data_IF_316918752300
#
_entry.id   IF_316918752300
#
_cell.length_a   1.000
_cell.length_b   1.000
_cell.length_c   1.000
_cell.angle_alpha   90.00
_cell.angle_beta   90.00
_cell.angle_gamma   90.00
#
_symmetry.space_group_name_H-M   'P 1'
#
loop_
_entity.id
_entity.type
_entity.pdbx_description
1 polymer ?
#
# COMPACT_ATOMS: atom_id res chain seq x y z
N UNK A 1 -9.28 -9.41 -12.38
CA UNK A 1 -8.94 -9.64 -10.96
C UNK A 1 -8.78 -9.05 -10.08
N UNK A 2 -9.78 -9.61 -9.18
CA UNK A 2 -9.82 -8.60 -7.91
C UNK A 2 -9.10 -9.11 -6.88
N UNK A 3 -8.47 -8.01 -6.28
CA UNK A 3 -7.61 -8.71 -4.30
C UNK A 3 -9.14 -8.00 -3.40
N UNK A 4 -9.88 -9.28 -2.60
CA UNK A 4 -10.38 -8.51 -1.59
C UNK A 4 -10.09 -8.81 -0.40
N UNK A 5 -10.03 -8.12 0.64
CA UNK A 5 -9.14 -8.46 1.79
C UNK A 5 -10.79 -7.35 3.25
N UNK A 6 -11.67 -8.12 3.94
CA UNK A 6 -12.64 -7.77 4.24
C UNK A 6 -13.72 -6.94 3.59
N UNK A 7 -14.22 -5.88 3.98
CA UNK A 7 -14.93 -5.27 2.97
C UNK A 7 -14.22 -4.80 2.00
N UNK A 8 -13.00 -4.46 1.96
CA UNK A 8 -12.28 -3.62 0.70
C UNK A 8 -11.98 -5.08 -0.85
N UNK A 9 -12.37 -4.21 -1.94
CA UNK A 9 -11.57 -4.71 -3.58
C UNK A 9 -10.89 -3.90 -3.84
N UNK A 10 -10.05 -4.35 -4.97
CA UNK A 10 -9.53 -3.60 -5.51
C UNK A 10 -8.39 -4.03 -6.40
N UNK A 11 -8.82 -3.85 -8.01
CA UNK A 11 -7.91 -4.48 -8.72
C UNK A 11 -6.39 -5.02 -8.59
N UNK A 12 -6.43 -5.99 -9.01
CA UNK A 12 -5.05 -6.78 -8.91
C UNK A 12 -3.85 -5.77 -8.79
N UNK A 13 -4.08 -5.51 -10.47
CA UNK A 13 -3.15 -4.60 -11.17
C UNK A 13 -2.96 -3.42 -10.74
N UNK A 14 -3.97 -2.57 -10.34
CA UNK A 14 -4.12 -1.71 -9.58
C UNK A 14 -3.44 -1.55 -8.39
N UNK A 15 -3.45 -2.33 -7.78
CA UNK A 15 -2.46 -2.84 -5.93
C UNK A 15 -1.23 -3.21 -6.24
N UNK A 16 -1.11 -3.67 -7.26
CA UNK A 16 0.32 -4.10 -7.57
C UNK A 16 0.89 -2.83 -7.83
N UNK A 17 0.55 -2.14 -9.24
CA UNK A 17 1.20 -0.78 -9.04
C UNK A 17 1.42 0.43 -7.36
N UNK A 18 0.73 0.61 -6.76
CA UNK A 18 0.27 1.23 -5.69
C UNK A 18 1.69 0.24 -5.06
N UNK A 19 1.70 -0.85 -4.15
CA UNK A 19 2.50 -1.42 -3.52
C UNK A 19 4.24 -1.24 -4.22
N UNK A 20 4.14 -1.81 -5.50
CA UNK A 20 5.58 -0.95 -5.79
C UNK A 20 5.74 0.43 -5.66
N UNK A 21 4.89 1.16 -6.09
CA UNK A 21 5.56 2.36 -5.67
C UNK A 21 5.80 2.76 -4.42
N UNK A 22 5.00 1.82 -3.98
CA UNK A 22 5.33 1.93 -1.95
C UNK A 22 6.53 1.54 -1.39
N UNK A 23 7.03 0.32 -2.27
CA UNK A 23 8.40 0.07 -2.14
C UNK A 23 9.12 0.89 -2.38
N UNK A 24 9.47 1.33 -4.06
CA UNK A 24 9.76 2.52 -4.45
C UNK A 24 10.25 3.63 -3.42
N UNK A 25 9.21 4.25 -2.99
CA UNK A 25 9.26 5.49 -2.26
C UNK A 25 10.04 5.15 -0.55
N UNK A 26 9.93 3.69 -0.56
CA UNK A 26 10.59 3.50 0.95
C UNK A 26 12.09 3.63 0.81
N UNK A 27 12.57 2.90 -0.74
CA UNK A 27 13.71 2.53 -1.10
C UNK A 27 15.22 4.03 -0.74
N UNK A 28 13.70 5.02 -1.23
CA UNK A 28 14.64 6.23 -1.46
C UNK A 28 14.63 7.46 0.27
N UNK A 29 14.31 6.48 1.22
CA UNK A 29 13.97 7.45 2.08
C UNK A 29 15.00 6.42 3.17
N UNK A 30 15.64 7.55 3.58
CA UNK A 30 17.12 7.59 4.49
C UNK A 30 16.38 6.64 5.81
N UNK A 31 15.48 7.21 6.21
CA UNK A 31 14.64 7.33 7.59
C UNK A 31 14.08 5.85 7.76
N UNK A 32 14.08 5.02 8.60
CA UNK A 32 13.39 3.74 9.27
C UNK A 32 12.12 4.14 9.08
N UNK A 33 11.52 5.00 8.99
CA UNK A 33 9.76 5.46 8.77
C UNK A 33 9.73 6.24 7.27
N UNK A 34 8.89 5.58 6.46
CA UNK A 34 8.56 6.44 5.22
C UNK A 34 6.85 7.04 5.19
N UNK A 35 6.69 7.99 5.65
CA UNK A 35 5.10 8.34 5.75
C UNK A 35 4.45 7.93 3.94
N UNK A 36 3.71 7.17 3.61
CA UNK A 36 3.20 7.17 2.72
C UNK A 36 1.45 7.59 2.89
N UNK A 37 1.73 8.38 1.91
CA UNK A 37 0.13 9.13 2.15
C UNK A 37 -0.64 8.95 0.29
N UNK A 38 -1.96 9.16 0.30
CA UNK A 38 -2.60 8.62 -0.89
C UNK A 38 -2.01 9.35 -2.23
N UNK A 39 -2.06 10.82 -1.70
CA UNK A 39 -1.35 12.05 -2.49
C UNK A 39 -0.06 12.04 -2.73
N UNK A 40 0.82 11.21 -2.05
CA UNK A 40 2.38 11.24 -2.44
C UNK A 40 2.77 10.17 -3.50
N UNK A 41 1.58 9.23 -3.49
CA UNK A 41 1.69 7.93 -4.31
C UNK A 41 0.95 8.44 -5.52
N UNK A 42 -0.18 9.09 -5.62
CA UNK A 42 -1.02 10.05 -6.91
C UNK A 42 -0.33 10.53 -7.32
N UNK A 43 0.63 11.24 -6.98
CA UNK A 43 1.87 12.05 -7.55
C UNK A 43 2.78 11.12 -8.05
N UNK A 44 3.93 10.07 -7.36
CA UNK A 44 4.49 9.54 -8.16
C UNK A 44 3.98 8.65 -9.32
N UNK A 45 2.34 8.13 -9.35
CA UNK A 45 1.55 7.23 -10.59
C UNK A 45 1.45 8.69 -11.17
N UNK A 46 1.76 9.86 -11.46
CA UNK A 46 1.32 10.81 -12.16
C UNK A 46 0.05 10.67 -12.35
N UNK A 47 -1.02 10.30 -11.59
CA UNK A 47 -2.32 10.68 -11.84
C UNK A 47 -3.01 9.31 -12.66
N UNK A 48 -1.96 8.53 -12.84
CA UNK A 48 -2.83 7.07 -13.97
C UNK A 48 -3.68 6.31 -12.34
N UNK A 49 -3.80 6.21 -11.07
CA UNK A 49 -4.55 5.71 -10.30
C UNK A 49 -5.14 6.56 -9.16
N UNK A 50 -6.40 6.49 -9.34
CA UNK A 50 -7.44 8.07 -8.21
C UNK A 50 -6.96 7.17 -6.61
N UNK A 51 -7.04 8.36 -6.38
CA UNK A 51 -6.63 8.35 -5.22
C UNK A 51 -7.55 7.94 -3.90
N UNK A 52 -8.64 7.17 -4.53
CA UNK A 52 -9.56 6.54 -3.63
C UNK A 52 -9.21 5.57 -3.81
N UNK A 53 -8.53 4.48 -4.91
CA UNK A 53 -8.26 3.35 -5.37
C UNK A 53 -6.90 3.00 -4.27
N UNK A 54 -5.95 4.25 -4.71
CA UNK A 54 -4.83 4.18 -4.07
C UNK A 54 -4.88 4.01 -2.39
N UNK A 55 -6.10 4.83 -1.96
CA UNK A 55 -6.61 4.46 -0.44
C UNK A 55 -7.23 3.40 -0.25
N UNK A 56 -7.82 2.20 -0.91
CA UNK A 56 -8.32 1.07 -1.15
C UNK A 56 -6.87 0.47 -1.12
N UNK A 57 -6.13 0.46 -1.80
CA UNK A 57 -4.86 -0.66 -2.19
C UNK A 57 -4.27 -0.49 -0.87
N UNK A 58 -3.65 0.88 0.05
CA UNK A 58 -3.01 1.33 1.67
C UNK A 58 -3.49 0.34 2.27
N UNK A 59 -4.89 0.55 2.44
CA UNK A 59 -6.03 -0.18 3.42
C UNK A 59 -5.74 -1.72 3.43
N UNK A 60 -5.98 -2.64 2.58
CA UNK A 60 -5.05 -3.48 1.86
C UNK A 60 -4.08 -4.14 2.75
N UNK A 61 -2.62 -3.14 2.12
CA UNK A 61 -1.49 -3.49 2.65
C UNK A 61 -1.36 -3.34 4.33
N UNK A 62 -2.38 -2.30 4.93
CA UNK A 62 -2.43 -2.50 6.03
C UNK A 62 -3.43 -3.31 6.95
N UNK A 63 -4.12 -4.04 6.51
CA UNK A 63 -5.02 -4.66 6.90
C UNK A 63 -4.24 -6.27 6.64
N UNK A 64 -3.49 -6.58 5.48
CA UNK A 64 -2.47 -7.84 5.53
C UNK A 64 -1.03 -7.25 6.57
N UNK A 65 -1.06 -6.40 7.34
CA UNK A 65 0.19 -6.20 7.93
C UNK A 65 1.50 -5.64 7.78
N UNK A 66 1.43 -5.43 6.33
CA UNK A 66 2.99 -4.64 5.48
C UNK A 66 2.76 -2.96 6.05
N UNK A 67 1.71 -2.39 6.28
CA UNK A 67 1.97 -1.23 6.89
C UNK A 67 1.24 -0.74 8.04
N UNK A 68 1.91 0.49 8.57
CA UNK A 68 1.14 1.02 10.09
C UNK A 68 0.58 1.92 10.02
N UNK A 69 -0.98 2.36 10.52
CA UNK A 69 -1.56 3.37 9.94
C UNK A 69 -1.13 4.42 11.12
N UNK A 70 -0.80 5.33 11.02
CA UNK A 70 -0.40 6.58 11.94
C UNK A 70 -1.61 7.62 12.30
N UNK A 71 -2.42 7.07 13.23
CA UNK A 71 -3.23 8.05 13.56
C UNK A 71 -2.78 9.25 14.08
N UNK A 72 -2.12 10.59 13.61
CA UNK A 72 -2.12 11.34 13.74
C UNK A 72 -3.38 12.39 14.38
N UNK A 73 -3.52 13.21 15.44
CA UNK A 73 -4.86 13.53 15.92
C UNK A 73 -5.19 14.70 14.88
N UNK A 74 -6.65 14.66 14.40
CA UNK A 74 -7.99 15.71 14.41
C UNK A 74 -7.46 15.85 12.57
N UNK A 75 -8.23 15.46 11.88
CA UNK A 75 -8.65 15.82 10.47
C UNK A 75 -7.96 15.31 9.48
N UNK A 76 -6.78 15.23 9.41
CA UNK A 76 -5.88 15.26 7.87
C UNK A 76 -4.76 14.28 7.55
N UNK A 77 -5.58 13.50 6.90
CA UNK A 77 -5.40 12.66 5.72
C UNK A 77 -4.67 11.02 6.69
N UNK A 78 -5.30 10.05 6.35
CA UNK A 78 -4.49 8.55 6.21
C UNK A 78 -3.65 8.49 6.05
N UNK A 79 -2.31 8.48 6.97
CA UNK A 79 -1.08 8.28 6.94
C UNK A 79 -0.54 6.94 7.59
N UNK A 80 0.37 6.06 6.14
CA UNK A 80 0.41 4.95 5.89
C UNK A 80 2.17 4.86 6.93
N UNK A 81 2.72 3.66 7.30
CA UNK A 81 4.59 3.97 7.16
C UNK A 81 4.84 2.25 7.16
N UNK A 82 5.34 2.34 5.90
CA UNK A 82 6.01 0.96 5.56
C UNK A 82 7.46 0.85 6.41
N UNK A 83 7.77 0.20 7.64
CA UNK A 83 8.95 -0.37 8.44
C UNK A 83 9.62 -1.20 7.18
N UNK A 84 10.73 -0.98 7.30
CA UNK A 84 12.20 -1.53 6.99
C UNK A 84 12.18 -3.18 6.82
N UNK A 85 11.61 -3.39 8.26
CA UNK A 85 11.50 -5.18 8.72
C UNK A 85 10.52 -5.46 7.39
N UNK A 86 9.41 -5.08 7.18
CA UNK A 86 8.46 -5.51 6.42
C UNK A 86 8.59 -5.02 4.66
N UNK A 87 9.54 -4.59 4.48
CA UNK A 87 9.69 -4.29 2.95
C UNK A 87 9.97 -5.67 2.35
N UNK A 88 10.97 -5.96 3.13
CA UNK A 88 11.48 -8.06 2.47
C UNK A 88 10.34 -8.59 2.30
N UNK A 89 9.06 -8.76 2.88
CA UNK A 89 7.94 -9.50 3.05
C UNK A 89 7.08 -8.78 1.75
N UNK A 90 6.84 -7.62 1.63
CA UNK A 90 6.13 -6.80 0.79
C UNK A 90 6.83 -7.09 -0.29
N UNK A 91 7.99 -7.47 -0.61
CA UNK A 91 9.28 -7.27 -2.13
C UNK A 91 9.16 -9.43 -2.24
N UNK A 92 9.25 -9.58 -1.20
CA UNK A 92 8.45 -11.10 -1.39
C UNK A 92 7.07 -11.35 -2.36
N UNK A 93 6.04 -11.10 -1.40
CA UNK A 93 4.84 -10.65 -2.15
C UNK A 93 4.71 -10.63 -3.53
N UNK A 94 5.27 -9.41 -3.55
CA UNK A 94 4.98 -8.82 -4.95
C UNK A 94 5.71 -9.80 -6.10
N UNK A 95 6.58 -10.43 -5.66
CA UNK A 95 7.83 -11.31 -6.73
C UNK A 95 6.51 -12.96 -7.02
N UNK A 96 6.59 -13.13 -5.94
CA UNK A 96 6.33 -14.93 -5.93
C UNK A 96 4.39 -14.81 -6.40
N UNK A 97 3.35 -13.81 -6.49
CA UNK A 97 2.64 -13.87 -7.37
C UNK A 97 2.06 -15.14 -7.04
N UNK A 98 1.82 -15.85 -6.35
CA UNK A 98 0.47 -17.13 -6.03
C UNK A 98 -0.24 -16.05 -5.21
N UNK A 99 -1.08 -15.10 -5.84
CA UNK A 99 -2.47 -14.77 -4.52
C UNK A 99 -3.47 -15.44 -4.85
N UNK A 100 -3.02 -15.83 -2.93
CA UNK A 100 -4.13 -16.79 -2.49
C UNK A 100 -5.37 -16.54 -2.43
N UNK A 101 -6.17 -17.39 -3.01
CA UNK A 101 -7.80 -17.11 -3.42
C UNK A 101 -8.08 -17.38 -1.90
N UNK A 102 -8.00 -16.22 -1.49
CA UNK A 102 -8.74 -16.00 0.24
C UNK A 102 -10.47 -15.84 0.29
N UNK A 103 -10.96 -17.44 -0.43
CA UNK A 103 -12.21 -17.47 0.09
C UNK A 103 -12.74 -17.20 1.20
N UNK A 104 -13.29 -16.33 2.16
CA UNK A 104 -13.95 -16.39 3.18
C UNK A 104 -15.49 -17.07 3.14
#
# INVERSE_FOLDING_TARGET
MRLRVGSVSVDVEKFRLVAETVLKLSDRSVSNLTPLTAARIHRELEGKISKVCIGHALRVLWELGYLERTNTCKGVRNRYILHKSKRKMLSYFLHEQTFPTVTI
#
